data_IF_066443319372
#
_entry.id   IF_066443319372
#
_cell.length_a   1.000
_cell.length_b   1.000
_cell.length_c   1.000
_cell.angle_alpha   90.00
_cell.angle_beta   90.00
_cell.angle_gamma   90.00
#
_symmetry.space_group_name_H-M   'P 1'
#
loop_
_entity.id
_entity.type
_entity.pdbx_description
1 polymer ?
#
# COMPACT_ATOMS: atom_id res chain seq x y z
N UNK A 1 13.47 5.39 -11.84
CA UNK A 1 13.80 5.02 -11.00
C UNK A 1 13.46 4.93 -9.23
N UNK A 2 14.72 5.93 -9.17
CA UNK A 2 14.61 6.43 -7.62
C UNK A 2 13.03 6.43 -6.71
N UNK A 3 12.60 7.79 -7.57
CA UNK A 3 11.27 8.02 -7.41
C UNK A 3 10.51 6.75 -7.03
N UNK A 4 10.15 6.35 -7.48
CA UNK A 4 9.25 4.45 -8.07
C UNK A 4 9.89 4.39 -6.39
N UNK A 5 10.99 3.90 -6.29
CA UNK A 5 11.56 3.00 -5.30
C UNK A 5 10.89 3.42 -3.77
N UNK A 6 10.72 4.92 -3.70
CA UNK A 6 10.35 6.37 -3.12
C UNK A 6 9.13 6.05 -2.74
N UNK A 7 8.41 6.06 -3.55
CA UNK A 7 6.74 5.83 -3.81
C UNK A 7 6.41 4.39 -3.17
N UNK A 8 6.90 3.25 -3.55
CA UNK A 8 6.48 2.18 -3.36
C UNK A 8 6.63 2.24 -1.68
N UNK A 9 7.40 2.51 -0.80
CA UNK A 9 8.31 2.62 0.38
C UNK A 9 6.86 3.53 1.04
N UNK A 10 7.15 4.17 0.84
CA UNK A 10 5.78 5.78 1.34
C UNK A 10 4.15 5.02 1.43
N UNK A 11 4.20 4.41 -0.08
CA UNK A 11 2.36 4.17 -0.28
C UNK A 11 2.61 3.03 0.97
N UNK A 12 3.30 1.63 0.55
CA UNK A 12 3.74 0.62 1.81
C UNK A 12 3.20 1.02 3.07
N UNK A 13 4.32 2.45 3.71
CA UNK A 13 4.14 2.62 5.31
C UNK A 13 3.20 3.45 5.04
N UNK A 14 2.65 4.09 4.21
CA UNK A 14 1.40 5.04 4.38
C UNK A 14 0.14 3.88 5.13
N UNK A 15 -0.16 2.56 4.12
CA UNK A 15 -1.11 2.14 4.34
C UNK A 15 -1.16 1.19 5.57
N UNK A 16 0.09 0.53 5.75
CA UNK A 16 0.39 0.12 7.17
C UNK A 16 0.22 0.83 8.37
N UNK A 17 1.00 1.67 8.10
CA UNK A 17 0.73 3.09 9.63
C UNK A 17 -0.86 3.56 9.84
N UNK A 18 -1.96 3.44 8.77
CA UNK A 18 -3.10 3.79 8.76
C UNK A 18 -4.04 2.76 9.43
N UNK A 19 -3.82 1.60 9.13
CA UNK A 19 -3.89 -0.07 9.31
C UNK A 19 -3.77 0.06 10.76
N UNK A 20 -2.29 -0.22 11.25
CA UNK A 20 -1.74 -0.25 12.57
C UNK A 20 -2.66 0.89 13.87
N UNK A 21 -2.83 2.07 13.04
CA UNK A 21 -3.01 3.50 14.29
C UNK A 21 -4.78 3.33 14.28
N UNK A 22 -5.32 2.65 12.85
CA UNK A 22 -6.93 2.21 13.43
C UNK A 22 -7.49 0.90 14.09
N UNK A 23 -6.43 0.07 14.43
CA UNK A 23 -6.49 -0.74 15.48
C UNK A 23 -6.11 -0.66 16.81
N UNK A 24 -5.75 -0.07 16.86
CA UNK A 24 -5.10 0.71 18.47
C UNK A 24 -6.32 1.29 19.07
N UNK A 25 -7.47 2.06 18.13
CA UNK A 25 -8.46 2.66 18.78
C UNK A 25 -9.24 1.87 18.40
N UNK A 26 -9.91 1.23 19.09
CA UNK A 26 -11.36 0.32 19.11
C UNK A 26 -12.24 1.40 18.97
N UNK A 27 -12.78 1.38 17.84
CA UNK A 27 -14.01 2.25 17.44
C UNK A 27 -15.31 1.53 18.10
N UNK A 28 -15.61 1.40 19.73
CA UNK A 28 -16.65 1.30 20.22
C UNK A 28 -17.45 2.14 20.16
N UNK A 29 -18.75 1.90 19.34
CA UNK A 29 -19.98 2.68 19.06
C UNK A 29 -21.39 2.30 20.30
N UNK A 30 -20.57 2.86 21.21
CA UNK A 30 -21.31 2.60 22.85
C UNK A 30 -22.11 4.33 22.77
N UNK A 31 -22.97 4.38 22.72
CA UNK A 31 -23.89 5.37 22.96
C UNK A 31 -23.58 6.45 21.68
N UNK A 32 -23.89 6.95 20.70
CA UNK A 32 -24.52 8.27 20.30
C UNK A 32 -23.45 9.10 20.11
N UNK A 33 -21.87 8.92 20.61
CA UNK A 33 -21.39 9.92 20.59
C UNK A 33 -19.86 9.48 19.76
N UNK A 34 -20.00 10.28 18.86
CA UNK A 34 -18.79 10.05 17.72
C UNK A 34 -17.41 10.43 18.34
N UNK A 35 -16.86 8.74 18.86
CA UNK A 35 -15.26 9.21 19.74
C UNK A 35 -14.66 9.12 18.21
N UNK A 36 -14.49 10.08 17.53
CA UNK A 36 -13.62 9.79 16.31
C UNK A 36 -12.03 10.29 17.44
N UNK A 37 -11.75 9.02 17.70
CA UNK A 37 -10.00 9.31 18.35
C UNK A 37 -9.21 8.34 17.07
N UNK A 38 -8.39 9.89 15.84
CA UNK A 38 -7.49 9.28 15.54
C UNK A 38 -6.23 9.42 15.73
N UNK A 39 -5.71 8.29 16.16
CA UNK A 39 -4.22 7.86 16.54
C UNK A 39 -3.01 8.75 15.42
N UNK A 40 -2.19 8.83 16.70
CA UNK A 40 -1.25 10.27 15.83
C UNK A 40 -0.11 9.60 14.70
N UNK A 41 -0.40 7.84 14.81
CA UNK A 41 -0.26 7.07 13.72
C UNK A 41 -1.00 6.86 12.54
N UNK A 42 -2.12 7.00 12.55
CA UNK A 42 -2.72 7.12 11.43
C UNK A 42 -2.64 8.47 10.73
N UNK A 43 -2.34 9.72 11.38
CA UNK A 43 -2.30 10.68 10.85
C UNK A 43 -0.77 10.64 9.78
N UNK A 44 -0.29 10.37 10.40
CA UNK A 44 1.67 9.93 9.99
C UNK A 44 1.16 9.36 8.51
N UNK A 45 0.78 8.29 8.90
CA UNK A 45 0.17 7.16 7.77
C UNK A 45 -0.37 8.06 6.67
N UNK A 46 -1.40 8.67 6.92
CA UNK A 46 -1.72 9.38 6.32
C UNK A 46 -1.24 10.55 4.88
N UNK A 47 -0.26 11.33 5.91
CA UNK A 47 0.39 12.34 5.07
C UNK A 47 1.07 11.25 4.71
N UNK A 48 1.95 10.16 4.71
CA UNK A 48 2.94 9.39 3.65
C UNK A 48 2.42 8.92 2.44
N UNK A 49 1.02 8.35 2.84
CA UNK A 49 0.06 7.92 1.39
C UNK A 49 -0.26 8.99 0.53
N UNK A 50 -0.19 9.95 1.21
CA UNK A 50 -0.76 11.75 0.32
C UNK A 50 0.41 12.36 -0.36
N UNK A 51 1.74 11.87 0.26
CA UNK A 51 2.67 12.38 -0.59
C UNK A 51 3.10 11.06 -1.66
N UNK A 52 3.22 9.87 -1.33
CA UNK A 52 3.06 8.88 -2.19
C UNK A 52 2.46 8.70 -3.62
N UNK A 53 0.99 9.67 -3.33
CA UNK A 53 0.18 9.76 -4.32
C UNK A 53 0.51 11.21 -5.63
N UNK A 54 0.92 12.26 -4.83
CA UNK A 54 1.90 13.16 -5.12
C UNK A 54 3.50 12.58 -6.18
N UNK A 55 3.92 11.55 -5.75
CA UNK A 55 4.80 11.18 -6.24
C UNK A 55 4.48 10.37 -7.53
N UNK A 56 3.47 9.55 -7.52
CA UNK A 56 2.68 8.60 -8.56
C UNK A 56 2.09 9.33 -9.03
N UNK A 57 1.15 10.29 -9.32
CA UNK A 57 1.26 11.44 -10.27
C UNK A 57 2.65 11.99 -10.94
N UNK A 58 3.70 12.31 -10.54
CA UNK A 58 4.80 12.75 -11.41
C UNK A 58 5.42 11.39 -12.30
N UNK A 59 5.36 10.24 -11.48
CA UNK A 59 6.12 9.31 -12.05
C UNK A 59 4.71 8.91 -13.29
N UNK A 60 3.75 8.81 -13.15
CA UNK A 60 2.72 8.38 -13.92
C UNK A 60 2.94 9.35 -15.60
N UNK A 61 2.97 10.66 -15.09
CA UNK A 61 2.79 12.18 -16.12
C UNK A 61 4.35 12.07 -17.11
N UNK A 62 5.46 11.25 -16.74
CA UNK A 62 6.65 10.82 -17.41
C UNK A 62 6.90 9.19 -17.85
N UNK A 63 5.96 8.75 -17.59
CA UNK A 63 6.25 7.09 -18.12
C UNK A 63 4.93 6.29 -18.73
N UNK A 64 5.44 5.01 -19.93
CA UNK A 64 3.76 5.09 -20.45
C UNK A 64 3.09 4.32 -19.38
N UNK A 65 1.62 4.30 -19.50
CA UNK A 65 0.96 4.42 -18.55
C UNK A 65 0.60 2.70 -18.44
N UNK A 66 0.31 2.01 -19.84
CA UNK A 66 0.26 0.59 -19.85
C UNK A 66 1.69 -0.77 -18.68
N UNK A 67 2.57 0.34 -19.03
CA UNK A 67 3.72 -0.44 -18.21
C UNK A 67 3.98 -0.51 -16.84
N UNK A 68 3.73 1.36 -16.59
CA UNK A 68 4.49 1.58 -15.23
C UNK A 68 2.82 1.22 -14.06
N UNK A 69 1.87 1.47 -14.50
CA UNK A 69 0.48 1.03 -13.74
C UNK A 69 0.92 -0.78 -13.14
N UNK A 70 0.95 -1.39 -13.80
CA UNK A 70 0.88 -2.82 -13.37
C UNK A 70 2.20 -2.81 -12.57
N UNK A 71 3.21 -2.53 -12.78
CA UNK A 71 4.34 -2.35 -12.30
C UNK A 71 4.44 -2.18 -10.95
N UNK A 72 3.62 -0.70 -11.21
CA UNK A 72 3.32 0.00 -9.61
C UNK A 72 2.43 -0.96 -8.70
N UNK A 73 1.55 -1.68 -9.43
CA UNK A 73 0.71 -2.05 -8.46
C UNK A 73 1.27 -3.14 -7.61
N UNK A 74 2.17 -4.53 -8.43
CA UNK A 74 3.16 -5.33 -7.61
C UNK A 74 3.26 -5.11 -6.48
N UNK A 75 4.72 -3.85 -6.68
CA UNK A 75 5.69 -3.85 -6.14
C UNK A 75 5.01 -3.24 -4.93
N UNK A 76 4.30 -2.41 -4.78
CA UNK A 76 3.03 -1.98 -3.91
C UNK A 76 2.44 -3.09 -2.92
N UNK A 77 1.55 -4.39 -3.74
CA UNK A 77 1.24 -5.16 -3.19
C UNK A 77 1.69 -5.92 -2.47
N UNK A 78 3.23 -6.46 -3.22
CA UNK A 78 3.95 -7.50 -2.27
C UNK A 78 4.86 -6.66 -0.86
N UNK A 79 5.32 -5.87 -1.29
CA UNK A 79 5.37 -4.61 0.23
C UNK A 79 4.68 -4.51 1.02
N UNK A 80 2.97 -4.69 0.72
CA UNK A 80 2.50 -4.62 1.68
C UNK A 80 1.99 -5.71 2.02
N UNK A 81 2.34 -7.18 1.29
CA UNK A 81 1.62 -8.09 2.14
C UNK A 81 3.18 -8.47 2.82
N UNK A 82 4.26 -8.28 2.63
CA UNK A 82 5.42 -8.24 3.92
C UNK A 82 5.27 -7.42 4.85
N UNK A 83 4.71 -6.07 4.77
CA UNK A 83 4.27 -5.15 5.88
C UNK A 83 3.12 -5.86 6.92
N UNK A 84 1.98 -6.72 6.09
CA UNK A 84 0.76 -7.07 6.60
C UNK A 84 1.50 -8.42 7.69
N UNK A 85 2.60 -9.32 7.27
CA UNK A 85 2.93 -10.34 7.82
C UNK A 85 3.91 -9.48 8.86
N UNK A 86 5.15 -9.05 8.55
CA UNK A 86 6.04 -8.59 9.68
C UNK A 86 5.58 -7.64 10.78
N UNK A 87 4.65 -6.82 10.11
CA UNK A 87 4.24 -5.21 11.41
C UNK A 87 3.18 -5.44 11.57
N UNK A 88 2.10 -6.02 10.91
CA UNK A 88 0.82 -6.31 11.32
C UNK A 88 0.20 -7.84 11.89
N UNK A 89 1.64 -8.54 11.74
CA UNK A 89 1.56 -10.14 12.46
C UNK A 89 -0.11 -10.47 11.95
N UNK A 90 -0.65 -10.19 10.83
CA UNK A 90 -1.98 -10.83 9.88
C UNK A 90 -1.53 -12.03 9.34
N UNK A 91 -2.66 -12.96 9.74
CA UNK A 91 -2.86 -14.19 8.87
C UNK A 91 -2.89 -14.04 7.41
N UNK A 92 -1.28 -13.84 6.99
CA UNK A 92 -1.58 -14.43 5.29
C UNK A 92 -2.29 -15.48 5.06
N UNK A 93 -3.47 -15.37 3.84
CA UNK A 93 -3.93 -16.73 3.64
C UNK A 93 -2.97 -17.13 2.39
N UNK A 94 -3.27 -18.55 2.13
CA UNK A 94 -1.83 -19.11 1.10
C UNK A 94 -2.73 -18.37 -0.18
N UNK A 95 -4.36 -18.18 -0.27
CA UNK A 95 -4.63 -18.00 -1.74
C UNK A 95 -3.96 -16.50 -2.01
N UNK A 96 -3.91 -15.42 -0.94
CA UNK A 96 -3.38 -13.91 -0.54
C UNK A 96 -1.81 -14.36 -1.54
N UNK A 97 -0.74 -15.22 -1.27
CA UNK A 97 0.38 -15.84 -1.50
C UNK A 97 0.38 -15.69 -3.07
N UNK A 98 -0.54 -17.09 -3.30
CA UNK A 98 -0.90 -17.46 -4.81
C UNK A 98 -1.22 -16.70 -5.75
N UNK A 99 -2.04 -15.52 -5.40
CA UNK A 99 -2.41 -14.77 -5.48
C UNK A 99 -1.40 -13.52 -6.00
N UNK A 100 -0.98 -13.15 -4.99
CA UNK A 100 0.60 -12.40 -5.78
C UNK A 100 1.66 -12.60 -6.36
N UNK A 101 1.94 -14.06 -6.45
CA UNK A 101 2.58 -14.95 -7.55
C UNK A 101 1.56 -14.40 -8.94
N UNK A 102 0.73 -14.72 -8.68
CA UNK A 102 -0.36 -14.36 -10.52
C UNK A 102 -0.22 -12.82 -10.47
N UNK A 103 -0.07 -11.69 -10.11
CA UNK A 103 0.24 -10.60 -10.39
C UNK A 103 1.82 -10.87 -11.03
N UNK A 104 2.57 -11.13 -10.30
CA UNK A 104 3.95 -11.08 -10.51
C UNK A 104 4.30 -11.72 -11.86
N UNK A 105 3.76 -12.81 -12.00
CA UNK A 105 3.46 -13.58 -13.74
C UNK A 105 2.87 -12.61 -15.02
N UNK A 106 1.62 -12.07 -14.27
CA UNK A 106 1.26 -10.88 -15.06
C UNK A 106 2.01 -9.87 -15.78
N UNK A 107 2.91 -9.32 -14.79
CA UNK A 107 3.60 -8.09 -15.15
C UNK A 107 4.94 -8.67 -15.82
N UNK A 108 5.39 -9.74 -15.59
CA UNK A 108 6.41 -10.32 -16.54
C UNK A 108 5.61 -10.34 -17.98
N UNK A 109 4.72 -11.28 -18.21
CA UNK A 109 3.76 -10.77 -19.65
C UNK A 109 4.04 -9.79 -20.07
N UNK A 110 3.36 -8.56 -19.63
CA UNK A 110 2.90 -7.27 -19.82
C UNK A 110 4.37 -6.85 -19.98
N UNK A 111 5.45 -7.34 -19.34
CA UNK A 111 7.39 -6.67 -19.94
C UNK A 111 7.50 -7.61 -20.91
N UNK A 112 7.13 -8.33 -21.05
CA UNK A 112 7.83 -9.19 -22.29
C UNK A 112 7.07 -8.86 -23.79
N UNK A 113 5.71 -8.54 -23.62
CA UNK A 113 4.79 -8.24 -24.66
C UNK A 113 5.31 -6.53 -25.32
N UNK A 114 6.46 -6.10 -24.65
CA UNK A 114 7.10 -5.06 -25.00
C UNK A 114 7.99 -4.78 -25.62
#
# INVERSE_FOLDING_TARGET
MFLFLIYVVLSTSGLILVKLGSQANSIQITNAVFSFSMSFTTIIGFLCYMFSFVLWMVIISKSEVSYIVPMGVAFTNIAVLIGSKLILQEQVSLGTVIGTGVIILGIVIIQLAK
#
